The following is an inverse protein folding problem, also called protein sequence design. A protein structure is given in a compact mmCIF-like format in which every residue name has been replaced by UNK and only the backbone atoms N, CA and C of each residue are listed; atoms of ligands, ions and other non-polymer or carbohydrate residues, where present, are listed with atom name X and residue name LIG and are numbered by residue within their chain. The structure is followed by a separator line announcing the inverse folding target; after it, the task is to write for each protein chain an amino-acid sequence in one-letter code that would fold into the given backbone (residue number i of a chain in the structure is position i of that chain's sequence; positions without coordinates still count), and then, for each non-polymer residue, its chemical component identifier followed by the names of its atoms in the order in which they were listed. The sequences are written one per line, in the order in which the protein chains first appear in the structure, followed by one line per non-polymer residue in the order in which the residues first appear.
data_IF_776369994494
#
_entry.id   IF_776369994494
#
_cell.length_a   1.000
_cell.length_b   1.000
_cell.length_c   1.000
_cell.angle_alpha   90.00
_cell.angle_beta   90.00
_cell.angle_gamma   90.00
#
_symmetry.space_group_name_H-M   'P 1'
#
loop_
_entity.id
_entity.type
_entity.pdbx_description
1 polymer ?
#
# COMPACT_ATOMS: atom_id res chain seq x y z
N UNK A 1 -23.10 -16.66 3.00
CA UNK A 1 -22.20 -15.85 2.34
C UNK A 1 -23.06 -14.84 1.81
N UNK A 2 -23.38 -13.38 1.85
CA UNK A 2 -23.97 -12.64 0.89
C UNK A 2 -23.46 -12.42 -0.49
N UNK A 3 -24.08 -12.25 -1.24
CA UNK A 3 -23.36 -12.25 -2.87
C UNK A 3 -22.41 -11.19 -3.02
N UNK A 4 -22.65 -10.13 -2.71
CA UNK A 4 -21.52 -9.03 -2.36
C UNK A 4 -20.22 -9.57 -1.51
N UNK A 5 -20.04 -10.44 -0.79
CA UNK A 5 -18.86 -10.56 -0.04
C UNK A 5 -18.53 -11.41 -0.74
N UNK A 6 -18.79 -12.31 -1.75
CA UNK A 6 -18.25 -13.18 -2.95
C UNK A 6 -17.47 -12.90 -3.67
N UNK A 7 -17.13 -11.11 -4.15
CA UNK A 7 -16.44 -10.33 -4.89
C UNK A 7 -14.93 -9.42 -4.25
N UNK A 8 -14.53 -10.98 -3.04
CA UNK A 8 -13.69 -10.13 -2.01
C UNK A 8 -13.18 -11.12 -1.12
N UNK A 9 -11.90 -11.55 -1.10
CA UNK A 9 -11.18 -12.82 -0.34
C UNK A 9 -11.33 -12.58 1.04
N UNK A 10 -11.39 -13.48 1.87
CA UNK A 10 -11.64 -13.04 2.80
C UNK A 10 -10.21 -12.09 3.46
N UNK A 11 -9.08 -12.17 3.01
CA UNK A 11 -7.76 -11.65 3.51
C UNK A 11 -7.91 -10.26 2.56
N UNK A 12 -9.21 -9.60 1.57
CA UNK A 12 -9.46 -8.05 1.47
C UNK A 12 -10.43 -7.90 2.80
N UNK A 13 -11.69 -8.34 2.77
CA UNK A 13 -12.39 -8.32 4.00
C UNK A 13 -11.76 -7.97 5.16
N UNK A 14 -11.24 -8.52 5.66
CA UNK A 14 -9.80 -8.57 6.89
C UNK A 14 -9.00 -7.09 6.54
N UNK A 15 -8.46 -7.17 5.93
CA UNK A 15 -7.65 -5.75 5.57
C UNK A 15 -8.75 -4.74 5.65
N UNK A 16 -9.34 -5.08 4.96
CA UNK A 16 -10.15 -3.91 4.50
C UNK A 16 -11.05 -3.61 6.14
N UNK A 17 -11.52 -4.29 6.60
CA UNK A 17 -12.00 -3.82 7.87
C UNK A 17 -10.91 -3.52 8.90
N UNK A 18 -10.21 -3.26 9.36
CA UNK A 18 -9.22 -2.79 10.00
C UNK A 18 -7.98 -2.01 9.78
N UNK A 19 -7.93 -1.92 8.54
CA UNK A 19 -6.79 -1.19 8.00
C UNK A 19 -5.44 -0.73 8.45
N UNK A 20 -4.78 -1.67 8.59
CA UNK A 20 -3.61 -1.50 9.66
C UNK A 20 -2.60 -0.49 8.82
N UNK A 21 -2.11 0.40 9.49
CA UNK A 21 -0.96 1.10 9.11
C UNK A 21 -1.90 2.60 8.34
N UNK A 22 -3.02 2.39 8.40
CA UNK A 22 -3.73 3.53 7.97
C UNK A 22 -3.39 4.66 8.87
N UNK A 23 -3.09 6.13 8.61
CA UNK A 23 -3.44 7.38 9.03
C UNK A 23 -1.93 8.12 8.64
N UNK A 24 -1.55 9.01 9.07
CA UNK A 24 -0.44 9.49 8.94
C UNK A 24 1.06 9.32 9.55
N UNK A 25 1.83 9.76 9.70
CA UNK A 25 3.37 9.79 10.22
C UNK A 25 3.24 10.35 11.62
N UNK A 26 3.26 10.54 12.99
CA UNK A 26 3.26 11.20 13.93
C UNK A 26 4.61 11.71 14.56
N UNK A 27 4.90 13.42 14.28
CA UNK A 27 5.39 14.00 14.63
C UNK A 27 6.87 13.98 13.90
N UNK A 28 7.99 14.70 14.07
CA UNK A 28 8.42 14.32 13.14
C UNK A 28 10.20 14.57 13.66
N UNK A 29 10.29 13.38 14.26
CA UNK A 29 11.62 12.53 14.60
C UNK A 29 12.32 11.44 13.29
N UNK A 30 13.08 12.49 13.15
CA UNK A 30 14.24 11.64 12.11
C UNK A 30 13.86 11.91 10.96
N UNK A 31 14.53 11.32 9.92
CA UNK A 31 14.50 11.11 8.36
C UNK A 31 12.73 10.70 7.96
N UNK A 32 12.54 11.25 7.31
CA UNK A 32 10.46 10.94 6.50
C UNK A 32 10.67 10.87 4.84
N UNK A 33 10.23 10.00 4.03
CA UNK A 33 10.08 9.86 2.99
C UNK A 33 8.57 10.19 2.42
N UNK A 34 8.09 10.54 1.34
CA UNK A 34 6.53 9.95 1.02
C UNK A 34 6.29 9.32 -0.50
N UNK A 35 6.04 8.73 -0.81
CA UNK A 35 5.64 8.49 -2.17
C UNK A 35 3.96 8.26 -2.95
N UNK A 36 3.31 8.93 -3.35
CA UNK A 36 2.01 8.65 -3.90
C UNK A 36 2.07 8.28 -5.22
N UNK A 37 0.56 7.73 -5.99
CA UNK A 37 0.32 7.63 -7.16
C UNK A 37 -1.36 7.86 -7.23
N UNK A 38 -1.85 8.04 -8.28
CA UNK A 38 -3.26 7.78 -8.72
C UNK A 38 -3.64 7.42 -10.14
N UNK A 39 -4.49 6.70 -10.01
CA UNK A 39 -4.84 6.01 -11.34
C UNK A 39 -5.56 7.08 -12.20
N UNK A 40 -5.23 6.73 -13.96
CA UNK A 40 -5.63 8.16 -14.82
C UNK A 40 -6.97 8.26 -15.10
N UNK A 41 -7.75 7.27 -14.53
CA UNK A 41 -9.06 7.91 -14.46
C UNK A 41 -9.85 8.28 -12.94
N UNK A 42 -8.60 8.27 -11.90
CA UNK A 42 -9.24 9.04 -10.92
C UNK A 42 -9.99 8.16 -10.11
N UNK A 43 -10.01 6.51 -10.51
CA UNK A 43 -10.79 5.67 -9.34
C UNK A 43 -10.36 5.16 -8.09
N UNK A 44 -8.69 5.67 -8.36
CA UNK A 44 -8.10 4.96 -6.79
C UNK A 44 -6.65 5.81 -6.45
N UNK A 45 -6.37 6.28 -5.30
CA UNK A 45 -5.25 6.99 -5.09
C UNK A 45 -4.44 6.58 -3.74
N UNK A 46 -2.89 6.15 -3.62
CA UNK A 46 -2.13 5.75 -2.52
C UNK A 46 -0.76 6.82 -2.56
N UNK A 47 -1.16 6.91 -1.25
CA UNK A 47 0.08 7.55 -0.68
C UNK A 47 0.42 6.74 0.62
N UNK A 48 1.77 6.56 0.70
CA UNK A 48 2.55 6.49 1.56
C UNK A 48 3.96 7.33 2.28
N UNK A 49 3.32 7.52 3.63
CA UNK A 49 4.75 7.97 4.04
C UNK A 49 5.49 6.98 5.03
N UNK A 50 6.78 7.35 4.81
CA UNK A 50 7.76 5.99 5.78
C UNK A 50 8.85 7.48 7.11
N UNK A 51 9.07 6.58 7.90
CA UNK A 51 10.05 6.81 8.54
C UNK A 51 11.41 6.48 8.24
N UNK A 52 12.52 6.67 7.82
CA UNK A 52 14.02 6.10 7.41
C UNK A 52 14.73 5.92 8.65
N UNK A 53 15.59 4.89 8.66
CA UNK A 53 16.60 4.99 9.76
C UNK A 53 17.98 3.95 9.17
N UNK A 54 19.23 4.42 8.62
CA UNK A 54 20.01 4.02 8.23
C UNK A 54 19.88 3.35 6.78
N UNK A 55 18.71 4.20 6.03
CA UNK A 55 18.46 3.88 4.75
C UNK A 55 17.20 2.91 4.49
N UNK A 56 16.99 3.07 5.63
CA UNK A 56 15.43 0.98 5.46
C UNK A 56 14.45 2.25 6.43
N UNK A 57 13.78 1.18 6.02
CA UNK A 57 11.83 2.07 6.33
C UNK A 57 11.87 1.08 7.32
N UNK A 58 11.58 1.86 8.46
CA UNK A 58 10.95 1.43 9.47
C UNK A 58 9.80 1.74 10.38
N UNK A 59 9.09 2.30 9.67
CA UNK A 59 7.83 2.60 9.93
C UNK A 59 7.10 3.39 8.69
N UNK A 60 5.85 2.84 8.10
CA UNK A 60 5.33 3.12 7.01
C UNK A 60 3.80 3.20 7.56
N UNK A 61 3.09 4.53 7.19
CA UNK A 61 2.02 4.57 6.97
C UNK A 61 1.27 4.80 5.96
N UNK A 62 -0.29 4.93 5.39
CA UNK A 62 -0.46 5.00 4.25
C UNK A 62 -2.03 5.86 4.77
N UNK A 63 -2.52 6.96 3.19
CA UNK A 63 -3.69 7.36 2.99
C UNK A 63 -4.04 6.56 1.63
N UNK A 64 -5.56 5.90 1.39
CA UNK A 64 -5.71 5.93 0.18
C UNK A 64 -7.23 6.27 -0.19
N UNK A 65 -7.53 6.10 -1.36
CA UNK A 65 -9.10 5.85 -1.12
C UNK A 65 -9.45 5.31 -2.61
N UNK A 66 -10.26 4.09 -2.64
CA UNK A 66 -10.85 3.41 -4.49
C UNK A 66 -11.44 2.48 -3.58
N UNK A 67 -11.38 1.32 -4.34
CA UNK A 67 -12.30 0.17 -3.75
C UNK A 67 -11.33 -0.93 -3.11
N UNK A 68 -12.27 -1.46 -1.91
CA UNK A 68 -11.71 -2.65 -1.07
C UNK A 68 -10.19 -3.07 -1.68
N UNK A 69 -10.05 -3.45 -2.63
CA UNK A 69 -8.99 -3.83 -3.21
C UNK A 69 -7.77 -2.97 -3.12
N UNK A 70 -7.76 -1.76 -3.21
CA UNK A 70 -6.57 -0.69 -3.02
C UNK A 70 -6.30 -0.95 -1.79
N UNK A 71 -7.46 -0.51 -1.16
CA UNK A 71 -7.02 -0.11 0.26
C UNK A 71 -6.50 -1.30 1.21
N UNK A 72 -6.99 -2.27 0.61
CA UNK A 72 -6.09 -4.01 1.70
C UNK A 72 -4.92 -3.94 1.14
N UNK A 73 -4.83 -3.96 -0.19
CA UNK A 73 -3.52 -3.84 -0.71
C UNK A 73 -2.48 -2.64 -0.34
N UNK A 74 -2.61 -1.40 0.27
CA UNK A 74 -2.26 -0.30 0.43
C UNK A 74 -1.53 -0.87 1.52
N UNK A 75 -2.41 -1.17 2.81
CA UNK A 75 -2.66 -1.63 3.98
C UNK A 75 -1.33 -3.16 4.48
N UNK A 76 -1.56 -3.93 3.07
CA UNK A 76 -0.58 -4.86 3.16
C UNK A 76 1.24 -4.05 2.58
N UNK A 77 0.64 -3.30 1.60
CA UNK A 77 2.06 -2.76 0.98
C UNK A 77 2.69 -2.42 2.64
N UNK A 78 2.23 -1.24 2.55
CA UNK A 78 2.57 -0.54 4.03
C UNK A 78 3.82 -1.44 4.81
N UNK A 79 2.80 -2.57 5.46
CA UNK A 79 3.28 -3.36 6.56
C UNK A 79 4.93 -4.22 5.59
N UNK A 80 4.85 -4.72 4.07
CA UNK A 80 6.16 -5.46 3.68
C UNK A 80 6.73 -3.97 3.70
N UNK A 81 6.69 -3.20 3.21
CA UNK A 81 7.57 -1.90 3.08
C UNK A 81 8.31 -1.53 4.56
N UNK A 82 7.61 -2.08 5.58
CA UNK A 82 8.03 -1.61 6.99
C UNK A 82 9.14 -2.51 7.40
N UNK A 83 8.48 -3.70 7.01
CA UNK A 83 9.14 -4.98 6.87
C UNK A 83 10.00 -5.55 6.44
N UNK A 84 10.60 -4.43 5.66
CA UNK A 84 12.30 -4.90 4.13
C UNK A 84 11.67 -5.84 3.51
N UNK A 85 10.55 -5.96 2.98
CA UNK A 85 10.16 -6.44 1.95
C UNK A 85 9.25 -6.00 0.53
N UNK A 86 10.53 -5.29 0.10
CA UNK A 86 9.96 -4.21 -0.75
C UNK A 86 9.38 -4.83 -2.04
N UNK A 87 9.79 -5.80 -2.56
CA UNK A 87 9.88 -6.59 -3.28
C UNK A 87 8.73 -7.11 -3.75
N UNK A 88 8.09 -7.70 -2.40
CA UNK A 88 6.87 -7.97 -2.37
C UNK A 88 5.35 -6.70 -2.69
N UNK A 89 5.58 -5.68 -2.69
CA UNK A 89 4.86 -4.46 -2.83
C UNK A 89 4.55 -4.78 -4.53
N UNK A 90 4.72 -5.38 -5.29
CA UNK A 90 4.67 -5.80 -6.44
C UNK A 90 3.13 -5.83 -6.73
N UNK A 91 2.39 -5.87 -8.16
CA UNK A 91 1.52 -5.60 -8.38
C UNK A 91 0.90 -7.40 -7.94
N UNK A 92 1.48 -7.98 -8.59
CA UNK A 92 1.13 -9.85 -8.83
C UNK A 92 1.64 -10.16 -7.70
N UNK A 93 2.28 -9.84 -6.52
CA UNK A 93 2.38 -10.70 -5.42
C UNK A 93 1.62 -9.91 -4.56
N UNK A 94 0.99 -8.59 -4.89
CA UNK A 94 -0.17 -8.08 -4.16
C UNK A 94 -1.69 -8.67 -4.19
N UNK A 95 -1.73 -9.26 -5.82
CA UNK A 95 -3.06 -10.28 -5.88
C UNK A 95 -2.76 -11.56 -5.85
N UNK A 96 -1.76 -12.06 -5.72
CA UNK A 96 -1.81 -13.38 -4.90
C UNK A 96 -1.89 -13.26 -3.75
N UNK A 97 -1.37 -12.40 -3.05
CA UNK A 97 -1.88 -12.67 -1.25
C UNK A 97 -3.36 -12.01 -0.92
N UNK A 98 -3.78 -11.03 -2.16
CA UNK A 98 -5.38 -11.02 -1.67
C UNK A 98 -6.48 -11.50 -2.39
N UNK A 99 -5.97 -12.54 -3.48
CA UNK A 99 -6.27 -14.10 -4.17
C UNK A 99 -7.47 -12.60 -4.96
N UNK A 100 -6.79 -11.59 -5.28
CA UNK A 100 -7.48 -10.73 -6.51
C UNK A 100 -7.91 -11.12 -7.85
N UNK A 101 -9.19 -10.82 -8.87
CA UNK A 101 -9.40 -11.07 -9.94
C UNK A 101 -8.43 -10.63 -10.78
N UNK A 102 -8.12 -10.88 -12.12
CA UNK A 102 -7.26 -10.10 -12.84
C UNK A 102 -7.93 -8.74 -13.24
N UNK A 103 -9.07 -8.81 -13.32
CA UNK A 103 -9.32 -7.13 -13.73
C UNK A 103 -9.21 -6.17 -12.81
N UNK A 104 -8.72 -6.22 -11.08
CA UNK A 104 -7.99 -5.39 -10.10
C UNK A 104 -6.32 -4.88 -10.37
N UNK A 105 -5.83 -6.41 -11.37
CA UNK A 105 -4.53 -6.00 -11.45
C UNK A 105 -3.94 -4.19 -11.78
N UNK A 106 -4.67 -4.02 -12.71
CA UNK A 106 -4.53 -2.07 -12.96
C UNK A 106 -4.81 -1.43 -11.65
N UNK A 107 -5.55 -1.77 -10.75
CA UNK A 107 -5.62 -0.60 -9.62
C UNK A 107 -4.90 -0.98 -8.48
N UNK A 108 -3.78 -2.31 -8.69
CA UNK A 108 -2.85 -2.92 -7.94
C UNK A 108 -1.50 -2.37 -8.66
N UNK A 109 -1.59 -1.69 -9.65
CA UNK A 109 -0.49 -1.21 -10.35
C UNK A 109 -0.39 0.50 -9.59
N UNK A 110 -1.41 0.70 -9.20
CA UNK A 110 -1.27 2.35 -8.66
C UNK A 110 -0.69 2.45 -6.80
N UNK A 111 -0.84 1.06 -6.37
CA UNK A 111 -0.28 0.84 -5.02
C UNK A 111 1.38 0.52 -5.54
N UNK A 112 1.53 -0.44 -6.49
CA UNK A 112 3.12 -0.58 -6.38
C UNK A 112 3.68 0.78 -6.90
N UNK A 113 3.16 1.49 -7.99
CA UNK A 113 3.44 2.69 -8.21
C UNK A 113 3.93 3.71 -7.27
N UNK A 114 3.11 3.89 -6.08
CA UNK A 114 3.25 4.71 -4.67
C UNK A 114 4.39 3.83 -4.06
N UNK A 115 4.34 2.46 -3.87
CA UNK A 115 5.48 2.06 -3.09
C UNK A 115 6.99 2.41 -4.24
N UNK A 116 7.01 2.10 -5.21
CA UNK A 116 8.56 2.50 -5.91
C UNK A 116 8.84 3.93 -5.92
N UNK A 117 7.45 4.89 -5.52
CA UNK A 117 7.34 6.27 -5.49
C UNK A 117 8.61 6.49 -4.28
N UNK A 118 7.86 5.84 -3.02
CA UNK A 118 8.40 5.62 -1.86
C UNK A 118 10.08 5.32 -1.67
N UNK A 119 10.24 4.77 -2.42
CA UNK A 119 11.53 3.76 -2.31
C UNK A 119 12.49 4.57 -2.57
N UNK A 120 11.95 5.57 -3.75
CA UNK A 120 12.75 6.41 -4.59
C UNK A 120 13.36 7.23 -3.50
N UNK A 121 12.11 7.77 -3.06
CA UNK A 121 12.33 8.92 -2.10
C UNK A 121 12.91 8.58 -0.78
N UNK A 122 13.00 7.66 -0.09
CA UNK A 122 13.32 6.56 0.55
C UNK A 122 15.24 6.79 0.69
N UNK A 123 15.70 6.11 -1.00
CA UNK A 123 17.44 5.99 -1.01
C UNK A 123 17.78 7.32 -1.16
N UNK A 124 17.33 8.49 -1.41
CA UNK A 124 17.73 9.87 -1.41
C UNK A 124 18.08 10.50 0.26
N UNK A 125 17.06 10.05 1.07
CA UNK A 125 17.15 10.57 2.57
C UNK A 125 18.35 9.51 3.46
N UNK A 126 18.32 10.18 4.67
CA UNK A 126 19.51 9.42 5.46
C UNK A 126 19.05 8.84 6.53
#
# INVERSE_FOLDING_TARGET
MRPSDARYSVRVLELFRTLPGAGSLDGAAGSTASGEAMALDRSAWVRFEARVARGRIVECRFRAWGCPHVLAAAALAARWLAEGSPGRCEAASLAGELDAPAGKMGRLLVVEDAGRALLAEAARVQ
#
